data_IF_403635130079
#
_entry.id   IF_403635130079
#
_cell.length_a   1.000
_cell.length_b   1.000
_cell.length_c   1.000
_cell.angle_alpha   90.00
_cell.angle_beta   90.00
_cell.angle_gamma   90.00
#
_symmetry.space_group_name_H-M   'P 1'
#
loop_
_entity.id
_entity.type
_entity.pdbx_description
1 polymer ?
#
# COMPACT_ATOMS: atom_id res chain seq x y z
N UNK A 1 8.12 -10.58 -13.73
CA UNK A 1 9.33 -10.45 -12.87
C UNK A 1 10.35 -9.96 -13.28
N UNK A 2 10.36 -8.30 -13.43
CA UNK A 2 12.01 -7.64 -14.05
C UNK A 2 12.84 -8.06 -12.77
N UNK A 3 14.22 -8.04 -12.80
CA UNK A 3 15.44 -7.64 -12.05
C UNK A 3 15.64 -6.50 -11.77
N UNK A 4 16.20 -6.00 -10.49
CA UNK A 4 16.50 -4.84 -10.40
C UNK A 4 17.99 -5.05 -9.59
N UNK A 5 19.06 -4.15 -9.92
CA UNK A 5 20.17 -4.02 -8.89
C UNK A 5 20.15 -2.88 -8.26
N UNK A 6 20.19 -3.29 -6.80
CA UNK A 6 19.68 -2.08 -5.67
C UNK A 6 21.17 -1.98 -4.75
N UNK A 7 21.88 -1.01 -4.51
CA UNK A 7 22.88 -1.46 -3.64
C UNK A 7 22.47 -0.81 -1.88
N UNK A 8 23.23 -1.72 -1.09
CA UNK A 8 23.11 -1.93 -0.04
C UNK A 8 24.13 -1.46 0.95
N UNK A 9 24.20 -0.98 2.04
CA UNK A 9 25.34 -0.45 3.22
C UNK A 9 25.18 -2.38 3.80
N UNK A 10 26.76 -2.50 4.16
CA UNK A 10 27.04 -3.69 4.17
C UNK A 10 26.10 -4.14 5.91
N UNK A 11 26.04 -3.17 6.72
CA UNK A 11 24.98 -3.67 7.99
C UNK A 11 23.84 -3.91 7.38
N UNK A 12 23.11 -2.90 6.51
CA UNK A 12 21.65 -2.75 6.20
C UNK A 12 21.11 -4.79 5.39
N UNK A 13 22.21 -5.21 5.18
CA UNK A 13 21.90 -6.55 4.44
C UNK A 13 22.12 -7.37 5.58
N UNK A 14 23.28 -7.83 5.96
CA UNK A 14 23.16 -8.09 7.71
C UNK A 14 22.04 -8.04 8.47
N UNK A 15 21.16 -7.23 8.64
CA UNK A 15 19.72 -7.06 9.11
C UNK A 15 18.58 -7.76 8.33
N UNK A 16 18.99 -7.20 7.22
CA UNK A 16 17.92 -8.35 6.24
C UNK A 16 18.14 -9.81 6.30
N UNK A 17 19.21 -10.37 6.72
CA UNK A 17 19.52 -11.63 6.50
C UNK A 17 19.39 -12.13 8.17
N UNK A 18 19.46 -11.40 8.83
CA UNK A 18 19.03 -12.11 10.56
C UNK A 18 17.34 -11.82 10.00
N UNK A 19 16.80 -10.44 10.07
CA UNK A 19 15.13 -10.48 9.70
C UNK A 19 14.63 -11.87 8.89
N UNK A 20 15.18 -12.33 7.91
CA UNK A 20 14.88 -12.87 6.85
C UNK A 20 15.19 -14.95 7.86
N UNK A 21 16.12 -15.00 8.58
CA UNK A 21 16.22 -16.30 9.43
C UNK A 21 15.07 -16.14 10.19
N UNK A 22 14.83 -15.41 11.19
CA UNK A 22 13.78 -15.18 12.11
C UNK A 22 12.60 -15.42 11.77
N UNK A 23 12.29 -14.68 10.67
CA UNK A 23 10.42 -14.96 9.73
C UNK A 23 10.60 -16.21 9.15
N UNK A 24 11.90 -16.79 8.70
CA UNK A 24 11.53 -18.42 7.78
C UNK A 24 11.38 -17.45 6.03
N UNK A 25 11.95 -16.62 6.40
CA UNK A 25 11.06 -16.39 4.44
C UNK A 25 12.80 -16.02 3.75
N UNK A 26 12.65 -15.63 2.01
CA UNK A 26 13.61 -15.49 1.65
C UNK A 26 13.84 -13.74 1.82
N UNK A 27 14.86 -13.36 2.00
CA UNK A 27 15.42 -11.49 1.54
C UNK A 27 14.46 -11.34 0.92
N UNK A 28 13.93 -12.03 -1.03
CA UNK A 28 13.47 -11.54 -1.92
C UNK A 28 11.99 -10.87 -1.59
N UNK A 29 11.39 -12.40 -0.70
CA UNK A 29 9.95 -11.94 -0.35
C UNK A 29 10.14 -10.91 1.00
N UNK A 30 11.01 -10.63 2.00
CA UNK A 30 10.79 -9.36 2.42
C UNK A 30 11.15 -7.94 2.00
N UNK A 31 12.15 -7.93 0.50
CA UNK A 31 12.47 -6.94 0.15
C UNK A 31 11.08 -6.97 -0.48
N UNK A 32 10.06 -7.86 -1.27
CA UNK A 32 9.22 -7.16 -2.06
C UNK A 32 7.75 -6.70 -1.01
N UNK A 33 7.49 -7.54 0.15
CA UNK A 33 6.76 -6.88 1.22
C UNK A 33 7.17 -5.59 1.20
N UNK A 34 8.51 -5.00 1.88
CA UNK A 34 8.69 -3.70 2.15
C UNK A 34 8.31 -2.89 1.12
N UNK A 35 8.56 -3.33 -0.17
CA UNK A 35 8.24 -2.44 -1.55
C UNK A 35 6.87 -1.78 -1.34
N UNK A 36 5.94 -2.97 -0.84
CA UNK A 36 4.61 -2.92 -1.54
C UNK A 36 3.96 -2.23 0.12
N UNK A 37 4.40 -2.16 1.08
CA UNK A 37 4.51 -1.37 2.39
C UNK A 37 4.34 -0.34 2.27
N UNK A 38 5.98 0.51 1.77
CA UNK A 38 6.18 1.38 1.15
C UNK A 38 5.25 2.46 0.58
N UNK A 39 5.05 1.75 -0.83
CA UNK A 39 4.59 2.05 -1.95
C UNK A 39 2.93 2.24 -1.76
N UNK A 40 2.28 1.58 -0.57
CA UNK A 40 0.81 1.96 0.00
C UNK A 40 0.75 2.83 1.09
N UNK A 41 2.26 3.35 1.83
CA UNK A 41 2.19 4.00 2.96
C UNK A 41 2.57 5.91 1.73
N UNK A 42 3.05 5.41 0.80
CA UNK A 42 3.02 6.75 -0.14
C UNK A 42 2.15 7.30 -0.99
N UNK A 43 1.50 6.11 -1.77
CA UNK A 43 0.25 6.09 -2.42
C UNK A 43 -1.17 7.05 -1.37
N UNK A 44 -1.05 6.45 0.10
CA UNK A 44 -1.88 6.82 1.13
C UNK A 44 -1.46 8.08 1.70
N UNK A 45 -0.61 8.87 1.56
CA UNK A 45 -0.13 10.33 1.31
C UNK A 45 -0.08 10.74 -0.12
N UNK A 46 -1.19 11.53 -0.37
CA UNK A 46 -1.07 12.65 -1.70
C UNK A 46 -0.34 13.44 -1.01
N UNK A 47 0.37 13.52 -2.38
CA UNK A 47 1.63 15.41 -2.06
C UNK A 47 0.94 16.19 -1.36
N UNK A 48 -0.64 16.39 -1.60
CA UNK A 48 -1.38 17.00 -0.59
C UNK A 48 -2.37 16.55 0.55
N UNK A 49 -1.89 16.27 1.75
CA UNK A 49 -2.73 14.96 2.39
C UNK A 49 -4.20 15.57 2.03
N UNK A 50 -5.05 14.67 2.11
CA UNK A 50 -6.65 15.66 2.10
C UNK A 50 -6.71 15.76 3.48
N UNK A 51 -6.88 17.23 3.55
CA UNK A 51 -7.06 18.33 4.52
C UNK A 51 -8.14 16.89 5.48
N UNK A 52 -8.31 16.90 7.48
CA UNK A 52 -9.38 15.81 7.85
C UNK A 52 -10.40 16.75 7.60
N UNK A 53 -11.76 15.47 7.66
CA UNK A 53 -12.63 15.53 7.52
C UNK A 53 -12.89 16.31 8.81
N UNK A 54 -12.97 17.89 8.48
CA UNK A 54 -13.90 18.91 9.89
C UNK A 54 -15.04 19.30 9.28
N UNK A 55 -15.93 18.20 10.41
CA UNK A 55 -17.23 18.60 10.33
C UNK A 55 -17.99 17.53 9.63
N UNK A 56 -19.34 17.38 10.07
CA UNK A 56 -20.79 16.96 9.39
C UNK A 56 -20.57 17.56 7.83
N UNK A 57 -20.96 16.20 7.08
CA UNK A 57 -21.09 16.97 5.40
C UNK A 57 -19.99 16.75 4.98
N UNK A 58 -18.57 16.83 5.30
CA UNK A 58 -17.40 16.70 4.26
C UNK A 58 -17.02 15.23 3.50
N UNK A 59 -17.78 14.59 3.48
CA UNK A 59 -18.13 13.74 3.10
C UNK A 59 -18.91 13.91 1.15
N UNK A 60 -19.53 14.60 1.20
CA UNK A 60 -20.58 14.96 0.28
C UNK A 60 -19.63 15.52 -1.30
N UNK A 61 -19.76 14.83 -1.91
CA UNK A 61 -19.15 14.61 -3.33
C UNK A 61 -17.84 14.20 -3.31
N UNK A 62 -17.15 13.62 -2.45
CA UNK A 62 -15.94 12.78 -2.29
C UNK A 62 -16.20 11.25 -2.42
N UNK A 63 -17.08 10.85 -2.27
CA UNK A 63 -17.98 9.50 -2.27
C UNK A 63 -19.11 9.17 -3.44
N UNK A 64 -19.15 8.29 -4.37
CA UNK A 64 -20.06 8.00 -5.27
C UNK A 64 -21.41 7.68 -4.33
N UNK A 65 -22.02 8.13 -5.07
CA UNK A 65 -23.62 7.82 -4.54
C UNK A 65 -23.90 6.39 -4.31
N UNK A 66 -24.37 6.08 -2.98
CA UNK A 66 -24.56 5.17 -2.35
C UNK A 66 -25.44 4.17 -3.35
N UNK A 67 -26.79 4.28 -4.38
CA UNK A 67 -27.29 3.95 -5.12
C UNK A 67 -27.13 3.25 -6.14
N UNK A 68 -25.99 4.06 -7.22
CA UNK A 68 -25.12 4.27 -8.15
C UNK A 68 -24.16 3.39 -7.51
N UNK A 69 -23.65 3.15 -6.52
CA UNK A 69 -22.77 1.99 -6.50
C UNK A 69 -23.37 0.60 -5.92
N UNK A 70 -24.72 0.95 -5.33
CA UNK A 70 -24.79 -0.71 -5.35
C UNK A 70 -26.19 -1.32 -6.45
N UNK A 71 -26.33 -0.39 -7.68
CA UNK A 71 -26.84 -1.03 -8.76
C UNK A 71 -25.26 -1.09 -9.36
N UNK A 72 -24.56 -0.48 -9.36
CA UNK A 72 -23.28 -0.89 -10.02
C UNK A 72 -22.82 -2.45 -9.57
N UNK A 73 -22.70 -2.45 -8.29
CA UNK A 73 -22.21 -3.76 -8.30
C UNK A 73 -23.56 -5.04 -8.00
N UNK A 74 -24.73 -4.83 -8.25
CA UNK A 74 -25.79 -5.89 -8.26
C UNK A 74 -25.59 -6.12 -9.88
N UNK A 75 -25.29 -5.06 -11.11
CA UNK A 75 -25.33 -5.51 -12.61
C UNK A 75 -24.03 -6.19 -12.76
N UNK A 76 -23.16 -6.95 -12.29
CA UNK A 76 -22.04 -8.14 -12.48
C UNK A 76 -22.39 -9.38 -11.62
N UNK A 77 -23.76 -9.52 -11.14
CA UNK A 77 -24.83 -10.73 -11.12
C UNK A 77 -25.22 -11.16 -11.70
N UNK A 78 -25.74 -10.34 -13.12
CA UNK A 78 -26.84 -10.74 -13.97
C UNK A 78 -25.56 -10.86 -15.27
#
# INVERSE_FOLDING_TARGET
MKRTLVDLEEHDLAQLDALAGTRQTSRASLLREAVSEYLVKRERVPANPPKPLEGFGAISGRLTDGLIYQDKLRSEWD
#
